data_IF_969285269802
#
_entry.id   IF_969285269802
#
_cell.length_a   1.000
_cell.length_b   1.000
_cell.length_c   1.000
_cell.angle_alpha   90.00
_cell.angle_beta   90.00
_cell.angle_gamma   90.00
#
_symmetry.space_group_name_H-M   'P 1'
#
loop_
_entity.id
_entity.type
_entity.pdbx_description
1 polymer ?
#
# COMPACT_ATOMS: atom_id res chain seq x y z
N UNK A 1 6.78 10.28 6.17
CA UNK A 1 7.38 9.61 7.13
C UNK A 1 8.16 11.19 7.87
N UNK A 2 8.50 11.02 9.15
CA UNK A 2 9.25 11.96 9.98
C UNK A 2 10.02 10.94 10.08
N UNK A 3 11.07 12.31 9.10
CA UNK A 3 12.72 11.63 8.99
C UNK A 3 13.39 11.58 10.50
N UNK A 4 12.98 12.05 11.86
CA UNK A 4 12.87 12.08 13.14
C UNK A 4 13.07 10.65 13.41
N UNK A 5 11.48 10.33 13.11
CA UNK A 5 10.88 8.91 13.76
C UNK A 5 11.62 7.65 12.80
N UNK A 6 11.90 7.54 11.52
CA UNK A 6 12.96 6.69 10.92
C UNK A 6 13.87 6.39 11.83
N UNK A 7 15.07 7.64 11.90
CA UNK A 7 16.50 7.41 12.37
C UNK A 7 15.92 6.87 13.65
N UNK A 8 15.37 7.40 14.81
CA UNK A 8 14.93 6.59 16.02
C UNK A 8 14.31 5.43 16.27
N UNK A 9 13.60 4.94 15.07
CA UNK A 9 13.23 3.17 15.30
C UNK A 9 14.59 2.47 14.69
N UNK A 10 15.02 2.75 13.74
CA UNK A 10 16.13 1.98 13.14
C UNK A 10 17.64 1.96 14.35
N UNK A 11 17.68 2.88 15.42
CA UNK A 11 19.03 3.14 16.53
C UNK A 11 18.11 1.65 17.79
N UNK A 12 17.04 1.51 17.64
CA UNK A 12 16.22 0.43 18.74
C UNK A 12 16.88 -0.91 18.21
N UNK A 13 17.83 -1.07 18.50
CA UNK A 13 18.47 -2.49 18.59
C UNK A 13 18.01 -3.32 19.50
N UNK A 14 17.76 -2.51 20.54
CA UNK A 14 17.22 -3.27 21.84
C UNK A 14 16.11 -4.16 21.92
N UNK A 15 15.36 -3.95 21.32
CA UNK A 15 14.35 -4.27 20.70
C UNK A 15 13.50 -5.42 20.27
N UNK A 16 15.25 -6.46 20.13
CA UNK A 16 15.38 -7.49 19.52
C UNK A 16 14.82 -7.21 17.98
N UNK A 17 14.68 -6.47 16.89
CA UNK A 17 14.99 -5.93 15.90
C UNK A 17 16.08 -5.48 14.97
N UNK A 18 16.09 -5.84 13.92
CA UNK A 18 17.33 -4.97 13.11
C UNK A 18 16.60 -4.72 11.76
N UNK A 19 17.19 -2.98 11.06
CA UNK A 19 17.27 -2.95 9.93
C UNK A 19 18.02 -3.49 9.11
N UNK A 20 17.01 -3.79 7.80
CA UNK A 20 17.72 -4.49 6.93
C UNK A 20 17.67 -3.86 5.34
N UNK A 21 16.71 -2.63 5.56
CA UNK A 21 16.71 -1.73 4.47
C UNK A 21 15.30 -1.65 3.95
N UNK A 22 14.87 -1.02 2.68
CA UNK A 22 13.82 -1.28 1.94
C UNK A 22 13.56 -2.13 1.82
N UNK A 23 12.32 -2.71 1.73
CA UNK A 23 11.51 -4.00 1.42
C UNK A 23 10.57 -3.35 0.09
N UNK A 24 9.96 -2.08 0.46
CA UNK A 24 8.66 -1.97 -0.58
C UNK A 24 8.43 0.05 -0.50
N UNK A 25 8.41 0.63 -1.18
CA UNK A 25 8.01 2.02 -1.22
C UNK A 25 6.26 2.25 -1.64
N UNK A 26 5.91 2.57 -0.46
CA UNK A 26 4.49 3.42 -0.32
C UNK A 26 4.60 4.61 -0.40
N UNK A 27 4.22 5.75 -1.11
CA UNK A 27 4.18 7.14 -1.59
C UNK A 27 2.94 7.60 -1.26
N UNK A 28 3.08 8.92 -0.44
CA UNK A 28 1.68 9.31 0.16
C UNK A 28 1.34 9.86 -1.02
N UNK A 29 -0.37 9.78 -1.44
CA UNK A 29 -0.78 10.77 -2.11
C UNK A 29 -0.39 11.89 -2.24
N UNK A 30 -0.58 13.19 -3.25
CA UNK A 30 -0.44 14.51 -3.32
C UNK A 30 -1.72 15.25 -3.61
N UNK A 31 -2.31 15.53 -2.88
CA UNK A 31 -3.72 16.26 -3.44
C UNK A 31 -4.64 14.83 -4.40
N UNK A 32 -4.73 14.11 -3.41
CA UNK A 32 -5.19 12.54 -4.09
C UNK A 32 -5.11 11.89 -5.12
N UNK A 33 -3.85 12.34 -5.60
CA UNK A 33 -3.81 11.69 -6.86
C UNK A 33 -1.89 10.88 -6.18
N UNK A 34 -1.43 10.19 -7.52
CA UNK A 34 -0.23 9.32 -7.74
C UNK A 34 0.07 10.68 -8.54
N UNK A 35 1.82 10.72 -8.18
CA UNK A 35 2.80 11.36 -9.04
C UNK A 35 3.12 10.51 -10.10
N UNK A 36 3.63 11.22 -11.15
CA UNK A 36 4.50 10.33 -12.16
C UNK A 36 5.28 9.22 -12.10
N UNK A 37 5.39 8.35 -12.80
CA UNK A 37 6.12 7.00 -12.63
C UNK A 37 5.66 5.98 -11.19
N UNK A 38 4.37 7.00 -10.40
CA UNK A 38 3.73 5.66 -9.78
C UNK A 38 2.43 4.90 -9.58
N UNK A 39 1.97 3.95 -9.45
CA UNK A 39 0.52 4.02 -9.24
C UNK A 39 -0.48 3.85 -8.13
N UNK A 40 -1.58 3.92 -8.17
CA UNK A 40 -2.71 4.32 -7.27
C UNK A 40 -2.73 2.70 -6.82
N UNK A 41 -2.95 2.57 -5.20
CA UNK A 41 -3.20 1.18 -4.50
C UNK A 41 -4.78 1.76 -3.56
N UNK A 42 -5.37 1.41 -3.79
CA UNK A 42 -6.74 1.53 -3.38
C UNK A 42 -6.86 0.77 -2.41
N UNK A 43 -7.78 0.98 -1.02
CA UNK A 43 -8.37 0.20 0.10
C UNK A 43 -9.61 0.33 0.31
N UNK A 44 -10.00 -1.73 0.68
CA UNK A 44 -11.56 -1.35 1.23
C UNK A 44 -11.26 -2.21 2.57
N UNK A 45 -12.43 -1.81 3.18
CA UNK A 45 -12.49 -2.65 4.61
C UNK A 45 -13.76 -3.40 3.99
N UNK A 46 -13.79 -4.89 5.15
CA UNK A 46 -15.02 -5.50 4.59
C UNK A 46 -15.80 -5.30 5.63
N UNK A 47 -15.92 -4.32 6.17
CA UNK A 47 -16.98 -3.75 7.56
C UNK A 47 -17.18 -4.79 8.67
N UNK A 48 -16.38 -5.21 8.94
CA UNK A 48 -16.32 -6.19 9.85
C UNK A 48 -17.49 -7.71 9.84
N UNK A 49 -17.67 -7.85 7.99
CA UNK A 49 -18.50 -9.10 7.48
C UNK A 49 -17.47 -10.34 8.10
N UNK A 50 -18.41 -10.88 8.65
CA UNK A 50 -18.26 -12.40 9.15
C UNK A 50 -17.31 -12.44 10.76
N UNK A 51 -17.20 -11.26 11.59
CA UNK A 51 -16.48 -11.15 13.19
C UNK A 51 -15.37 -10.80 12.78
N UNK A 52 -14.67 -10.73 11.49
CA UNK A 52 -13.48 -10.77 11.17
C UNK A 52 -13.04 -9.53 10.39
N UNK A 53 -12.70 -8.53 11.19
CA UNK A 53 -12.10 -7.11 10.31
C UNK A 53 -11.05 -7.64 9.03
N UNK A 54 -11.39 -6.80 8.14
CA UNK A 54 -10.09 -7.08 7.48
C UNK A 54 -10.27 -5.93 6.11
N UNK A 55 -8.56 -5.68 6.02
CA UNK A 55 -9.15 -4.73 4.77
C UNK A 55 -8.08 -5.36 3.26
N UNK A 56 -8.23 -5.02 2.59
CA UNK A 56 -7.45 -5.56 1.22
C UNK A 56 -7.45 -4.33 0.41
N UNK A 57 -6.08 -4.12 -0.36
CA UNK A 57 -5.61 -3.59 -1.41
C UNK A 57 -5.40 -4.10 -2.46
N UNK A 58 -6.10 -3.22 -3.50
CA UNK A 58 -5.82 -3.43 -5.17
C UNK A 58 -5.35 -1.99 -6.07
N UNK A 59 -5.15 -2.49 -7.26
CA UNK A 59 -4.32 -1.83 -7.75
C UNK A 59 -5.94 -0.90 -9.15
N UNK A 60 -6.38 -2.02 -8.58
CA UNK A 60 -7.75 -2.02 -10.48
C UNK A 60 -9.17 -1.26 -9.25
N UNK A 61 -9.04 -0.28 -10.01
CA UNK A 61 -10.83 0.48 -9.84
C UNK A 61 -11.77 -0.47 -10.00
N UNK A 62 -12.03 -1.44 -11.15
CA UNK A 62 -13.11 -2.26 -11.28
C UNK A 62 -13.28 -3.52 -10.00
N UNK A 63 -12.45 -3.42 -9.33
CA UNK A 63 -11.34 -4.67 -8.30
C UNK A 63 -13.01 -4.16 -7.22
N UNK A 64 -12.59 -3.17 -6.83
CA UNK A 64 -12.98 -1.97 -5.68
C UNK A 64 -14.64 -1.94 -5.56
N UNK A 65 -15.07 -1.63 -7.36
CA UNK A 65 -16.46 -1.56 -7.50
C UNK A 65 -17.18 -2.66 -7.62
N UNK A 66 -16.96 -3.98 -7.78
CA UNK A 66 -17.07 -5.39 -7.67
C UNK A 66 -17.23 -5.54 -5.59
N UNK A 67 -15.88 -5.37 -4.96
CA UNK A 67 -16.05 -5.20 -3.81
C UNK A 67 -16.77 -4.77 -3.17
N UNK A 68 -17.63 -3.34 -3.56
CA UNK A 68 -18.42 -2.56 -2.66
C UNK A 68 -19.75 -2.58 -2.84
N UNK A 69 -19.72 -3.82 -4.14
CA UNK A 69 -21.05 -4.25 -4.46
C UNK A 69 -21.08 -5.15 -3.30
N UNK A 70 -20.48 -6.10 -3.29
CA UNK A 70 -20.64 -7.27 -2.53
C UNK A 70 -20.63 -6.61 -0.15
N UNK A 71 -20.39 -5.75 -0.33
CA UNK A 71 -20.90 -5.01 0.46
C UNK A 71 -19.67 -4.58 1.60
N UNK A 72 -18.71 -3.92 0.77
CA UNK A 72 -16.98 -3.38 1.40
C UNK A 72 -17.37 -2.38 1.22
N UNK A 73 -16.97 -1.24 2.19
CA UNK A 73 -16.54 -0.19 2.17
C UNK A 73 -15.38 0.13 1.64
N UNK A 74 -15.57 1.11 0.26
CA UNK A 74 -14.30 1.90 0.22
C UNK A 74 -13.78 2.47 0.99
N UNK A 75 -12.47 2.92 1.02
CA UNK A 75 -11.83 4.09 1.42
C UNK A 75 -10.71 4.89 0.90
N UNK A 76 -10.82 4.54 -0.45
CA UNK A 76 -10.42 5.18 -1.60
C UNK A 76 -8.49 4.97 -1.08
N UNK A 77 -8.03 5.76 -2.11
CA UNK A 77 -6.42 5.68 -2.57
C UNK A 77 -5.81 5.75 -1.07
N UNK A 78 -5.18 4.40 -0.91
CA UNK A 78 -4.30 4.26 0.30
C UNK A 78 -3.16 4.71 0.20
N UNK A 79 -2.33 4.31 -0.64
CA UNK A 79 -0.96 5.01 -1.21
C UNK A 79 -0.40 4.51 -3.00
N UNK A 80 0.39 5.23 -3.37
CA UNK A 80 0.76 5.37 -4.37
C UNK A 80 1.92 4.43 -4.81
N UNK A 81 2.13 3.10 -4.87
CA UNK A 81 2.95 1.99 -5.53
C UNK A 81 3.82 2.45 -6.37
N UNK A 82 4.81 1.39 -6.69
CA UNK A 82 6.04 1.07 -7.85
C UNK A 82 4.75 1.01 -9.27
N UNK A 83 5.30 1.47 -10.04
CA UNK A 83 4.49 1.09 -11.43
C UNK A 83 4.78 0.15 -12.34
N UNK A 84 4.16 -1.13 -12.43
CA UNK A 84 4.24 -2.22 -12.94
C UNK A 84 4.59 -1.69 -14.60
N UNK A 85 4.42 -0.53 -15.16
CA UNK A 85 4.57 0.09 -16.37
C UNK A 85 6.43 -0.01 -16.41
N UNK A 86 7.03 -0.17 -15.59
CA UNK A 86 8.79 0.33 -15.27
C UNK A 86 8.87 -1.47 -15.51
N UNK A 87 8.38 -2.85 -14.97
CA UNK A 87 8.61 -3.90 -15.13
C UNK A 87 9.38 -4.60 -16.55
N UNK A 88 11.02 -4.25 -17.06
CA UNK A 88 11.05 -4.86 -18.13
C UNK A 88 10.40 -6.31 -17.50
N UNK A 89 10.23 -6.81 -18.80
CA UNK A 89 9.92 -8.70 -18.56
C UNK A 89 11.27 -9.06 -18.29
N UNK A 90 11.90 -9.19 -17.42
CA UNK A 90 12.84 -10.46 -17.29
C UNK A 90 12.78 -11.71 -17.44
N UNK A 91 12.98 -12.40 -18.26
CA UNK A 91 12.65 -13.62 -18.51
C UNK A 91 13.05 -14.05 -17.79
N UNK A 92 12.76 -15.32 -16.75
CA UNK A 92 13.83 -15.89 -16.52
C UNK A 92 14.30 -16.92 -17.41
N UNK A 93 15.53 -16.82 -17.73
CA UNK A 93 16.33 -17.56 -18.16
C UNK A 93 16.71 -19.07 -17.22
#
# INVERSE_FOLDING_TARGET
>A
MDTGECEYVKSRTDWGWSYEGYAFYAVKPAGGVCSSGTSPVYRVYNNGMGGAPNHRYMTSQSVVDTMVAQGWVSEGLAFCGASTANYSTVAWD
#
